data_IF_225284294813
#
_entry.id   IF_225284294813
#
_cell.length_a   1.000
_cell.length_b   1.000
_cell.length_c   1.000
_cell.angle_alpha   90.00
_cell.angle_beta   90.00
_cell.angle_gamma   90.00
#
_symmetry.space_group_name_H-M   'P 1'
#
loop_
_entity.id
_entity.type
_entity.pdbx_description
1 polymer ?
#
# COMPACT_ATOMS: atom_id res chain seq x y z
N UNK A 1 -28.38 31.28 9.54
CA UNK A 1 -26.60 31.26 9.97
C UNK A 1 -26.23 31.15 8.12
N UNK A 2 -25.72 32.47 8.21
CA UNK A 2 -24.73 32.80 7.16
C UNK A 2 -23.80 32.07 7.14
N UNK A 3 -23.60 30.76 6.24
CA UNK A 3 -22.12 29.80 5.71
C UNK A 3 -21.32 30.97 5.32
N UNK A 4 -20.15 31.25 5.86
CA UNK A 4 -19.30 31.89 5.49
C UNK A 4 -18.68 31.12 4.16
N UNK A 5 -18.69 31.76 3.20
CA UNK A 5 -18.11 30.67 1.75
C UNK A 5 -16.48 30.81 1.93
N UNK A 6 -15.72 29.75 2.54
CA UNK A 6 -14.67 29.42 2.66
C UNK A 6 -14.06 30.26 0.81
N UNK A 7 -13.17 30.44 0.87
CA UNK A 7 -12.01 30.51 -0.55
C UNK A 7 -11.58 29.27 -0.64
N UNK A 8 -11.68 29.11 -1.98
CA UNK A 8 -11.45 27.63 -2.47
C UNK A 8 -10.16 27.30 -2.30
N UNK A 9 -9.21 28.47 -2.13
CA UNK A 9 -7.81 28.35 -1.79
C UNK A 9 -7.44 27.68 -0.37
N UNK A 10 -8.70 28.21 0.54
CA UNK A 10 -8.95 27.69 2.08
C UNK A 10 -8.99 26.10 1.89
N UNK A 11 -9.80 25.50 1.55
CA UNK A 11 -10.44 24.40 1.36
C UNK A 11 -8.81 23.39 1.26
N UNK A 12 -8.57 24.09 0.13
CA UNK A 12 -7.44 22.88 -0.44
C UNK A 12 -6.47 23.10 0.32
N UNK A 13 -5.68 24.12 0.66
CA UNK A 13 -4.67 24.12 2.08
C UNK A 13 -5.30 23.15 2.98
N UNK A 14 -6.45 23.11 3.36
CA UNK A 14 -6.51 22.45 4.62
C UNK A 14 -6.62 21.01 4.33
N UNK A 15 -6.83 20.47 3.25
CA UNK A 15 -6.52 19.41 2.76
C UNK A 15 -4.84 18.46 2.91
N UNK A 16 -4.34 19.60 2.23
CA UNK A 16 -2.91 19.22 2.18
C UNK A 16 -2.28 19.54 3.68
N UNK A 17 -2.78 20.17 4.84
CA UNK A 17 -2.04 20.37 5.83
C UNK A 17 -2.42 19.50 6.18
N UNK A 18 -3.82 18.73 6.51
CA UNK A 18 -4.24 17.27 6.74
C UNK A 18 -3.73 16.12 6.50
N UNK A 19 -3.40 16.07 5.45
CA UNK A 19 -2.42 15.26 4.89
C UNK A 19 -1.05 14.82 5.32
N UNK A 20 -0.57 16.04 5.43
CA UNK A 20 0.94 16.06 5.78
C UNK A 20 1.04 16.00 7.38
N UNK A 21 -0.04 16.48 8.14
CA UNK A 21 -0.14 15.73 9.69
C UNK A 21 -0.37 14.97 10.22
N UNK A 22 -1.32 14.05 9.03
CA UNK A 22 -1.69 12.79 9.31
C UNK A 22 -0.60 11.94 9.03
N UNK A 23 0.33 12.19 7.74
CA UNK A 23 1.68 11.23 7.53
C UNK A 23 2.87 11.29 8.50
N UNK A 24 2.79 12.67 9.18
CA UNK A 24 3.86 12.98 10.04
C UNK A 24 3.60 11.90 11.34
N UNK A 25 2.03 12.53 11.85
CA UNK A 25 1.73 11.55 13.58
C UNK A 25 1.57 10.02 12.71
N UNK A 26 1.57 9.37 11.43
CA UNK A 26 1.64 7.75 11.21
C UNK A 26 3.05 7.35 11.36
N UNK A 27 4.19 8.51 11.20
CA UNK A 27 5.51 8.56 11.31
C UNK A 27 6.27 8.64 12.59
N UNK A 28 5.88 9.05 13.23
CA UNK A 28 6.01 9.01 14.84
C UNK A 28 5.69 7.99 15.15
N UNK A 29 4.54 7.50 15.56
CA UNK A 29 4.52 6.09 15.93
C UNK A 29 5.03 5.27 15.19
N UNK A 30 5.68 5.25 14.07
CA UNK A 30 6.47 3.96 13.62
C UNK A 30 7.77 4.13 14.01
N UNK A 31 8.62 5.03 14.47
CA UNK A 31 9.61 5.79 15.23
C UNK A 31 9.84 5.12 16.81
N UNK A 32 8.27 5.47 17.45
CA UNK A 32 8.34 4.74 18.94
C UNK A 32 8.32 3.56 18.54
N UNK A 33 7.20 2.58 17.86
CA UNK A 33 7.47 1.78 17.44
C UNK A 33 8.73 0.67 17.23
N UNK A 34 10.44 1.63 16.74
CA UNK A 34 11.49 0.97 16.70
C UNK A 34 11.90 1.03 17.67
N UNK A 35 12.05 2.37 18.59
CA UNK A 35 12.04 2.71 19.71
C UNK A 35 12.37 1.28 21.03
N UNK A 36 10.89 1.17 20.92
CA UNK A 36 10.45 0.12 21.84
C UNK A 36 10.53 -1.30 21.31
N UNK A 37 11.14 -1.51 20.37
CA UNK A 37 11.63 -2.93 19.58
C UNK A 37 12.98 -2.56 20.04
N UNK A 38 13.82 -1.93 19.91
CA UNK A 38 15.53 -1.92 20.24
C UNK A 38 15.63 -2.08 21.65
N UNK A 39 14.60 -1.43 22.47
CA UNK A 39 14.46 -1.55 23.93
C UNK A 39 14.81 -2.69 24.68
N UNK A 40 13.49 -3.64 23.97
CA UNK A 40 13.20 -4.88 24.30
C UNK A 40 14.34 -5.88 23.70
N UNK A 41 15.06 -5.89 22.55
CA UNK A 41 16.11 -6.88 22.22
C UNK A 41 17.39 -6.72 22.78
N UNK A 42 17.70 -5.41 23.44
CA UNK A 42 18.98 -5.05 24.03
C UNK A 42 18.80 -6.10 25.02
N UNK A 43 20.15 -7.33 26.19
CA UNK A 43 19.94 -8.39 26.40
C UNK A 43 19.89 -7.81 27.74
N UNK A 44 20.74 -6.76 28.03
CA UNK A 44 20.80 -6.33 29.80
C UNK A 44 19.92 -5.74 30.30
N UNK A 45 18.42 -6.06 30.05
CA UNK A 45 17.67 -5.49 30.80
C UNK A 45 16.73 -6.78 31.11
N UNK A 46 17.05 -8.43 30.73
CA UNK A 46 16.02 -9.45 30.65
C UNK A 46 16.13 -10.48 32.09
N UNK A 47 16.14 -9.93 32.51
CA UNK A 47 16.51 -10.48 34.10
C UNK A 47 15.38 -10.56 34.90
N UNK A 48 14.56 -9.25 34.75
CA UNK A 48 13.88 -8.71 35.72
C UNK A 48 12.17 -8.78 35.36
N UNK A 49 11.85 -8.86 33.89
CA UNK A 49 10.21 -8.57 33.65
C UNK A 49 10.12 -9.17 33.14
N UNK A 50 9.41 -10.27 33.12
CA UNK A 50 8.57 -11.25 32.55
C UNK A 50 6.84 -11.05 32.26
N UNK A 51 6.77 -9.49 33.29
CA UNK A 51 5.11 -9.16 33.30
C UNK A 51 5.11 -8.19 32.19
N UNK A 52 6.54 -6.96 32.09
CA UNK A 52 6.47 -6.13 31.00
C UNK A 52 6.51 -6.59 29.62
N UNK A 53 7.01 -7.45 29.19
CA UNK A 53 7.36 -8.23 27.70
C UNK A 53 5.81 -8.01 27.03
N UNK A 54 4.72 -8.75 27.80
CA UNK A 54 3.77 -8.61 27.29
C UNK A 54 3.03 -6.62 27.09
N UNK A 55 3.51 -6.30 27.62
CA UNK A 55 2.91 -4.97 28.01
C UNK A 55 3.67 -4.12 26.47
N UNK A 56 4.32 -4.46 26.49
CA UNK A 56 5.63 -3.83 25.07
C UNK A 56 5.33 -4.34 23.62
N UNK A 57 4.65 -5.61 23.55
CA UNK A 57 4.08 -6.24 22.52
C UNK A 57 2.98 -5.56 22.01
N UNK A 58 1.80 -5.31 23.11
CA UNK A 58 0.51 -4.83 23.05
C UNK A 58 0.90 -3.37 22.20
N UNK A 59 2.07 -2.45 23.39
CA UNK A 59 2.01 -1.62 22.40
C UNK A 59 2.99 -0.69 21.25
N UNK A 60 3.89 -1.44 20.80
CA UNK A 60 4.52 -1.93 19.63
C UNK A 60 3.22 -1.90 18.56
N UNK A 61 2.41 -3.16 18.83
CA UNK A 61 1.64 -3.43 17.94
C UNK A 61 0.56 -2.05 17.92
N UNK A 62 0.44 -1.61 18.86
CA UNK A 62 -1.33 -0.62 18.61
C UNK A 62 -0.24 0.62 17.81
N UNK A 63 0.90 1.16 17.97
CA UNK A 63 1.75 2.23 17.55
C UNK A 63 1.99 1.70 15.59
N UNK A 64 1.90 0.47 15.14
CA UNK A 64 2.59 -0.29 13.73
C UNK A 64 0.81 -0.16 13.21
N UNK A 65 0.35 -0.43 13.91
CA UNK A 65 -1.46 -0.39 13.66
C UNK A 65 -2.00 0.97 12.93
N UNK A 66 -1.67 2.32 13.97
CA UNK A 66 -1.86 3.37 13.76
C UNK A 66 -0.42 4.23 12.72
N UNK A 67 0.56 3.23 12.57
CA UNK A 67 1.14 3.95 11.04
C UNK A 67 0.43 3.70 10.08
N UNK A 68 0.06 2.28 10.29
CA UNK A 68 -0.84 2.06 8.24
C UNK A 68 -2.03 3.10 8.92
N UNK A 69 -2.53 2.93 9.34
CA UNK A 69 -3.86 3.85 9.07
C UNK A 69 -3.62 4.85 8.88
N UNK A 70 -2.37 6.25 9.60
CA UNK A 70 -2.49 7.18 9.66
C UNK A 70 -1.95 7.42 8.36
N UNK A 71 -0.27 6.81 7.57
CA UNK A 71 -0.16 6.78 6.38
C UNK A 71 -0.95 6.75 5.34
N UNK A 72 -2.36 5.30 5.21
CA UNK A 72 -3.06 5.07 4.29
C UNK A 72 -3.87 6.78 4.35
N UNK A 73 -3.92 7.16 5.51
CA UNK A 73 -5.03 8.08 5.28
C UNK A 73 -4.88 9.59 5.23
N UNK A 74 -3.67 9.50 4.85
CA UNK A 74 -2.94 10.75 4.33
C UNK A 74 -2.57 10.54 2.68
N UNK A 75 -2.40 9.32 2.37
CA UNK A 75 -2.42 9.44 0.66
C UNK A 75 -3.73 9.90 0.46
N UNK A 76 -4.33 9.06 0.45
CA UNK A 76 -5.97 9.39 0.73
C UNK A 76 -6.56 10.93 0.39
N UNK A 77 -5.99 11.51 1.56
CA UNK A 77 -6.45 13.32 1.60
C UNK A 77 -5.09 13.94 0.49
N UNK A 78 -4.18 13.34 0.57
CA UNK A 78 -3.24 14.35 -0.92
C UNK A 78 -3.97 13.65 -2.16
N UNK A 79 -4.83 12.67 -2.69
CA UNK A 79 -5.00 12.04 -3.75
C UNK A 79 -6.63 12.46 -3.83
N UNK A 80 -6.96 13.47 -2.52
CA UNK A 80 -8.53 13.94 -2.76
C UNK A 80 -7.84 15.59 -2.69
N UNK A 81 -6.95 15.92 -1.85
CA UNK A 81 -6.65 17.51 -2.36
C UNK A 81 -6.22 17.74 -3.84
N UNK A 82 -5.16 16.76 -4.65
CA UNK A 82 -5.20 16.71 -5.97
C UNK A 82 -6.34 16.95 -6.90
N UNK A 83 -7.21 15.99 -6.68
CA UNK A 83 -8.87 16.33 -7.05
C UNK A 83 -9.20 17.74 -7.15
N UNK A 84 -9.29 18.25 -5.48
CA UNK A 84 -9.91 19.12 -5.22
C UNK A 84 -9.21 20.63 -6.00
N UNK A 85 -8.06 20.38 -6.33
CA UNK A 85 -7.17 21.31 -6.83
C UNK A 85 -7.79 21.43 -8.62
N UNK A 86 -8.28 20.39 -8.90
CA UNK A 86 -9.25 20.60 -10.04
C UNK A 86 -10.29 21.66 -10.14
N UNK A 87 -11.34 20.66 -8.92
CA UNK A 87 -12.37 21.09 -8.57
C UNK A 87 -13.27 21.03 -7.54
N UNK A 88 -13.28 21.25 -6.16
CA UNK A 88 -14.02 21.13 -5.09
C UNK A 88 -14.73 20.16 -4.83
N UNK A 89 -16.04 20.27 -5.83
CA UNK A 89 -16.90 18.99 -6.24
C UNK A 89 -16.98 18.25 -6.50
N UNK A 90 -15.53 17.56 -6.91
CA UNK A 90 -15.09 16.26 -7.41
C UNK A 90 -14.71 15.40 -6.22
N UNK A 91 -14.27 15.95 -4.72
CA UNK A 91 -14.16 14.81 -3.90
C UNK A 91 -15.65 14.31 -3.44
N UNK A 92 -16.83 14.62 -4.04
CA UNK A 92 -18.09 14.34 -3.14
C UNK A 92 -18.34 12.96 -4.07
N UNK A 93 -19.35 12.36 -3.36
CA UNK A 93 -19.98 11.15 -4.15
C UNK A 93 -21.18 11.91 -4.72
N UNK A 94 -22.12 13.01 -4.75
CA UNK A 94 -23.31 13.27 -4.69
C UNK A 94 -23.20 14.91 -4.89
N UNK A 95 -22.44 15.47 -5.99
CA UNK A 95 -21.71 17.01 -5.73
C UNK A 95 -22.96 17.73 -6.05
N UNK A 96 -24.28 17.32 -6.63
CA UNK A 96 -26.07 17.52 -6.44
C UNK A 96 -26.36 17.89 -5.63
N UNK A 97 -26.20 17.05 -4.62
CA UNK A 97 -26.52 17.63 -2.97
C UNK A 97 -26.26 18.62 -2.74
N UNK A 98 -27.09 18.79 -1.49
CA UNK A 98 -26.32 20.23 -0.35
C UNK A 98 -25.26 19.29 0.31
N UNK A 99 -24.40 20.05 0.58
CA UNK A 99 -23.01 20.21 0.66
C UNK A 99 -22.88 20.60 2.42
N UNK A 100 -22.85 19.33 3.17
CA UNK A 100 -22.54 19.78 4.57
C UNK A 100 -20.97 19.22 5.52
N UNK A 101 -20.90 19.04 6.72
CA UNK A 101 -19.73 18.43 7.38
C UNK A 101 -20.71 16.49 7.16
N UNK A 102 -21.57 16.14 7.11
CA UNK A 102 -21.47 14.79 7.30
C UNK A 102 -21.86 14.63 5.71
N UNK A 103 -21.49 15.31 4.22
CA UNK A 103 -21.30 15.01 3.41
C UNK A 103 -20.51 14.23 2.40
N UNK A 104 -20.84 12.70 2.16
CA UNK A 104 -19.88 11.87 1.93
C UNK A 104 -18.84 11.66 0.81
N UNK A 105 -17.68 11.61 1.21
CA UNK A 105 -16.59 12.01 0.16
C UNK A 105 -16.39 10.26 -1.16
N UNK A 106 -15.84 10.75 -2.28
CA UNK A 106 -15.90 9.21 -3.31
C UNK A 106 -14.35 8.51 -2.32
N UNK A 107 -15.07 7.37 -2.47
CA UNK A 107 -14.34 6.16 -1.87
C UNK A 107 -12.94 6.34 -3.49
N UNK A 108 -11.94 5.40 -2.84
CA UNK A 108 -10.53 5.45 -3.62
C UNK A 108 -10.77 4.72 -4.89
N UNK A 109 -11.97 3.76 -5.47
CA UNK A 109 -11.69 3.50 -6.79
C UNK A 109 -12.39 4.24 -7.70
N UNK A 110 -13.42 5.10 -6.90
CA UNK A 110 -14.17 6.19 -7.40
C UNK A 110 -12.81 7.73 -8.27
N UNK A 111 -12.13 7.94 -7.14
CA UNK A 111 -11.24 8.45 -6.73
C UNK A 111 -10.33 8.51 -7.94
N UNK A 112 -9.38 7.30 -7.70
CA UNK A 112 -8.24 7.27 -9.16
C UNK A 112 -9.24 7.36 -10.39
N UNK A 113 -10.45 6.75 -10.74
CA UNK A 113 -11.05 7.47 -11.74
C UNK A 113 -10.90 8.40 -12.07
N UNK A 114 -11.53 9.52 -11.18
CA UNK A 114 -11.67 10.82 -10.99
C UNK A 114 -10.36 11.41 -11.83
N UNK A 115 -9.25 11.37 -11.12
CA UNK A 115 -8.02 11.60 -10.95
C UNK A 115 -7.74 11.27 -12.67
N UNK A 116 -7.84 10.42 -12.91
CA UNK A 116 -7.77 9.80 -14.65
C UNK A 116 -7.98 10.91 -15.27
N UNK A 117 -9.91 11.17 -15.48
CA UNK A 117 -10.23 11.81 -15.83
C UNK A 117 -10.01 13.61 -15.94
N UNK A 118 -9.33 13.67 -15.08
CA UNK A 118 -8.67 15.31 -15.07
C UNK A 118 -7.22 15.50 -15.42
N UNK A 119 -7.10 14.24 -16.12
CA UNK A 119 -5.27 14.42 -16.43
C UNK A 119 -4.53 13.94 -15.84
N UNK A 120 -4.61 13.34 -13.90
CA UNK A 120 -3.75 12.96 -13.62
C UNK A 120 -3.52 11.28 -13.90
N UNK A 121 -2.01 11.12 -14.58
CA UNK A 121 -1.61 9.59 -14.99
C UNK A 121 -0.80 9.02 -13.97
N UNK A 122 -1.16 8.30 -13.53
CA UNK A 122 -0.55 7.56 -12.43
C UNK A 122 -0.28 6.32 -13.42
N UNK A 123 1.43 5.69 -13.11
CA UNK A 123 2.00 5.00 -13.45
C UNK A 123 1.32 3.41 -13.30
N UNK A 124 1.27 2.67 -13.87
CA UNK A 124 1.12 1.05 -13.49
C UNK A 124 1.40 0.87 -11.91
N UNK A 125 2.98 1.25 -11.32
CA UNK A 125 3.44 1.03 -10.52
C UNK A 125 2.87 1.69 -9.44
N UNK A 126 2.54 2.81 -9.79
CA UNK A 126 1.85 3.78 -8.88
C UNK A 126 0.95 3.60 -8.32
N UNK A 127 0.01 2.97 -9.55
CA UNK A 127 -1.52 2.14 -9.22
C UNK A 127 -1.77 0.91 -8.66
N UNK A 128 -0.38 0.15 -8.73
CA UNK A 128 -0.31 -1.38 -8.03
C UNK A 128 -0.12 -1.05 -6.74
N UNK A 129 1.12 0.11 -6.44
CA UNK A 129 1.32 0.42 -5.27
C UNK A 129 0.27 0.60 -4.33
N UNK A 130 -0.36 1.46 -4.59
CA UNK A 130 -1.96 2.26 -3.96
C UNK A 130 -2.84 1.16 -3.87
N UNK A 131 -2.92 0.37 -4.80
CA UNK A 131 -4.37 -0.85 -4.20
C UNK A 131 -3.04 -1.79 -3.34
N UNK A 132 -1.78 -2.17 -3.09
CA UNK A 132 -1.25 -3.09 -2.38
C UNK A 132 -1.60 -1.97 -0.94
N UNK A 133 -1.64 -1.21 -0.67
CA UNK A 133 -1.32 0.01 0.55
C UNK A 133 -3.21 -0.32 0.52
N UNK A 134 -3.99 -0.10 0.14
CA UNK A 134 -5.12 -0.50 0.34
C UNK A 134 -5.88 -1.53 1.12
N UNK A 135 -5.25 -2.56 0.52
CA UNK A 135 -5.38 -4.14 0.77
C UNK A 135 -4.20 -4.23 2.20
N UNK A 136 -3.72 -3.72 2.34
CA UNK A 136 -2.49 -3.88 4.03
C UNK A 136 -3.53 -3.17 4.64
N UNK A 137 -4.15 -1.99 4.23
CA UNK A 137 -5.06 -1.48 5.71
C UNK A 137 -5.76 -2.28 5.69
N UNK A 138 -6.73 -2.41 4.84
CA UNK A 138 -8.08 -3.22 4.92
C UNK A 138 -8.05 -4.75 6.02
N UNK A 139 -6.42 -5.42 5.55
CA UNK A 139 -6.32 -6.57 6.41
C UNK A 139 -6.17 -6.27 8.07
N UNK A 140 -5.84 -5.03 8.29
CA UNK A 140 -5.48 -4.33 9.83
C UNK A 140 -6.94 -4.24 10.13
N UNK A 141 -7.80 -3.76 9.43
CA UNK A 141 -8.94 -3.53 9.76
C UNK A 141 -10.03 -4.17 9.61
N UNK A 142 -9.81 -5.65 9.33
CA UNK A 142 -11.11 -6.87 9.07
C UNK A 142 -10.49 -7.89 10.12
N UNK A 143 -9.54 -8.78 10.04
CA UNK A 143 -8.57 -9.67 11.27
C UNK A 143 -7.51 -9.91 11.87
N UNK A 144 -7.15 -9.62 13.16
CA UNK A 144 -6.04 -9.86 13.98
C UNK A 144 -4.71 -10.25 13.25
N UNK A 145 -4.03 -9.31 12.19
CA UNK A 145 -2.46 -9.49 11.83
C UNK A 145 -1.57 -8.79 12.80
N UNK A 146 -0.79 -9.67 13.60
CA UNK A 146 0.10 -9.05 13.99
C UNK A 146 1.24 -8.93 12.96
N UNK A 147 1.29 -7.28 12.21
CA UNK A 147 2.04 -7.27 11.23
C UNK A 147 3.62 -7.15 12.12
N UNK A 148 4.07 -7.60 11.88
CA UNK A 148 5.85 -7.46 12.32
C UNK A 148 6.35 -6.14 12.08
N UNK A 149 7.38 -6.05 12.59
CA UNK A 149 7.96 -4.50 11.91
C UNK A 149 8.43 -4.36 10.95
N UNK A 150 9.29 -5.43 10.18
CA UNK A 150 9.54 -5.59 9.05
C UNK A 150 8.35 -5.47 8.17
N UNK A 151 7.31 -5.96 8.08
CA UNK A 151 6.22 -5.90 7.21
C UNK A 151 5.37 -4.72 6.78
N UNK A 152 5.59 -3.58 8.33
CA UNK A 152 5.10 -2.31 8.07
C UNK A 152 6.07 -1.62 7.97
N UNK A 153 7.71 -1.88 7.58
CA UNK A 153 8.70 -1.16 7.51
C UNK A 153 8.34 -1.44 5.73
N UNK A 154 8.52 -2.55 5.18
CA UNK A 154 7.63 -2.73 3.85
C UNK A 154 6.53 -1.64 3.40
N UNK A 155 5.71 -1.95 3.87
CA UNK A 155 4.37 -0.81 3.77
C UNK A 155 4.83 0.82 3.84
N UNK A 156 5.75 0.95 5.04
CA UNK A 156 6.27 2.75 4.47
C UNK A 156 7.14 2.77 3.47
N UNK A 157 7.91 2.22 3.61
CA UNK A 157 8.76 2.18 2.51
C UNK A 157 8.13 2.05 0.85
N UNK A 158 7.30 1.47 0.55
CA UNK A 158 6.63 1.55 -0.34
C UNK A 158 5.48 3.00 -0.56
N UNK A 159 4.75 2.94 0.91
CA UNK A 159 4.08 4.37 0.73
C UNK A 159 5.08 5.33 0.61
N UNK A 160 5.96 5.65 1.18
CA UNK A 160 7.06 6.65 1.15
C UNK A 160 7.56 7.20 -0.27
N UNK A 161 8.23 5.78 -0.95
CA UNK A 161 8.08 5.91 -2.39
C UNK A 161 7.10 6.37 -3.13
N UNK A 162 5.69 5.87 -3.07
CA UNK A 162 4.65 6.39 -3.66
C UNK A 162 4.41 8.15 -3.66
N UNK A 163 4.74 8.26 -2.11
CA UNK A 163 3.81 10.10 -1.59
C UNK A 163 5.68 11.06 -2.70
N UNK A 164 6.98 10.47 -2.52
CA UNK A 164 7.82 11.39 -3.04
C UNK A 164 7.44 11.49 -4.48
N UNK A 165 7.29 10.66 -5.09
CA UNK A 165 6.93 10.95 -6.59
C UNK A 165 5.25 11.50 -6.97
N UNK A 166 4.59 11.00 -5.86
CA UNK A 166 2.97 11.73 -6.31
C UNK A 166 3.27 13.28 -5.96
N UNK A 167 3.94 13.62 -4.58
CA UNK A 167 3.47 15.19 -4.19
C UNK A 167 5.07 15.81 -5.16
N UNK A 168 5.81 15.66 -5.75
CA UNK A 168 6.83 16.34 -6.51
C UNK A 168 6.37 15.96 -7.73
N UNK A 169 5.25 15.53 -8.24
CA UNK A 169 5.19 16.07 -9.75
C UNK A 169 3.86 16.63 -9.44
N UNK A 170 2.45 16.38 -8.37
CA UNK A 170 1.12 17.09 -8.62
C UNK A 170 1.34 18.14 -7.61
N UNK A 171 2.23 18.22 -6.74
CA UNK A 171 2.32 19.53 -5.58
C UNK A 171 3.76 20.11 -5.93
N UNK A 172 4.93 19.97 -6.33
CA UNK A 172 5.87 20.31 -6.71
C UNK A 172 6.35 20.61 -5.06
N UNK A 173 6.52 19.76 -4.27
CA UNK A 173 6.41 19.44 -2.82
C UNK A 173 7.67 18.31 -2.69
N UNK A 174 8.39 18.35 -2.05
CA UNK A 174 9.40 17.71 -1.96
C UNK A 174 9.42 17.18 -0.28
N UNK A 175 8.81 15.80 0.22
CA UNK A 175 8.69 15.29 1.72
C UNK A 175 9.96 16.06 2.46
N UNK A 176 10.85 15.66 2.01
CA UNK A 176 12.30 15.91 2.50
C UNK A 176 12.26 17.61 3.61
N UNK A 177 12.13 18.57 2.44
CA UNK A 177 11.97 19.96 3.03
C UNK A 177 10.95 19.77 4.24
N UNK A 178 9.80 19.50 3.37
CA UNK A 178 8.53 19.39 4.29
C UNK A 178 8.78 18.92 5.68
N UNK A 179 9.54 18.14 6.00
CA UNK A 179 9.37 17.11 7.41
C UNK A 179 10.91 18.25 8.00
N UNK A 180 11.97 18.55 7.30
CA UNK A 180 12.86 19.19 8.03
C UNK A 180 12.19 20.73 8.41
N UNK A 181 11.60 21.50 8.00
CA UNK A 181 11.06 22.74 7.89
C UNK A 181 9.91 22.52 8.59
N UNK A 182 9.36 21.42 9.19
CA UNK A 182 8.35 21.50 10.07
C UNK A 182 8.71 21.58 11.70
N UNK A 183 8.19 23.13 11.90
CA UNK A 183 8.62 23.50 13.41
C UNK A 183 7.99 22.60 14.81
N UNK A 184 7.26 21.71 14.36
CA UNK A 184 6.90 20.95 15.20
C UNK A 184 7.93 19.88 15.93
N UNK A 185 8.49 19.55 14.85
CA UNK A 185 9.22 18.40 14.77
C UNK A 185 10.49 18.68 14.92
N UNK A 186 10.87 19.92 15.63
CA UNK A 186 12.24 20.86 16.42
C UNK A 186 13.31 19.95 15.65
N UNK A 187 13.56 18.91 16.25
CA UNK A 187 15.40 18.04 16.39
C UNK A 187 15.12 16.31 15.91
N UNK A 188 13.87 16.15 15.49
CA UNK A 188 13.44 14.86 15.12
C UNK A 188 13.01 14.59 13.53
N UNK A 189 12.74 15.86 13.03
CA UNK A 189 12.86 15.71 11.91
C UNK A 189 13.76 14.80 10.81
N UNK A 190 14.92 15.21 11.18
CA UNK A 190 16.01 14.70 10.59
C UNK A 190 16.13 13.15 10.84
N UNK A 191 15.91 12.96 11.83
CA UNK A 191 15.68 10.94 12.41
C UNK A 191 14.30 10.63 11.66
N UNK A 192 13.34 11.06 11.82
CA UNK A 192 11.90 10.93 10.63
C UNK A 192 12.45 10.64 9.55
N UNK A 193 13.41 11.56 8.75
CA UNK A 193 13.12 11.59 6.77
C UNK A 193 14.07 10.51 7.07
N UNK A 194 15.06 10.30 8.05
CA UNK A 194 16.01 9.28 7.63
C UNK A 194 15.46 7.61 8.18
N UNK A 195 14.59 7.55 8.70
CA UNK A 195 13.70 6.64 9.26
C UNK A 195 13.04 6.27 7.91
N UNK A 196 12.03 7.35 7.13
CA UNK A 196 11.45 7.25 6.02
C UNK A 196 12.43 6.24 4.88
N UNK A 197 13.63 7.23 4.88
CA UNK A 197 14.52 6.95 3.59
C UNK A 197 15.37 5.56 3.93
N UNK A 198 15.35 5.08 5.31
CA UNK A 198 15.81 3.70 5.32
C UNK A 198 14.34 2.53 5.08
N UNK A 199 13.64 2.67 5.39
CA UNK A 199 12.20 2.23 5.31
C UNK A 199 12.19 2.03 3.29
N UNK A 200 12.31 3.04 2.43
CA UNK A 200 12.12 3.40 0.84
C UNK A 200 13.70 2.13 1.06
N UNK A 201 14.58 2.47 1.01
CA UNK A 201 16.11 1.65 0.55
C UNK A 201 15.95 0.00 1.00
N UNK A 202 15.24 -0.34 1.73
CA UNK A 202 15.18 -1.52 2.31
C UNK A 202 13.85 -1.96 1.55
N UNK A 203 12.85 -1.55 1.26
CA UNK A 203 11.84 -2.30 0.49
C UNK A 203 12.42 -2.18 -0.90
N UNK A 204 13.15 -1.25 -1.30
CA UNK A 204 13.84 -1.10 -2.90
C UNK A 204 14.66 -2.62 -3.16
N UNK A 205 15.69 -2.20 -2.52
CA UNK A 205 16.83 -3.42 -2.06
C UNK A 205 16.00 -4.89 -2.29
N UNK A 206 15.13 -5.21 -1.46
CA UNK A 206 14.14 -6.72 -1.49
C UNK A 206 13.63 -7.01 -2.99
N UNK A 207 13.23 -6.19 -3.55
CA UNK A 207 12.06 -5.62 -4.53
C UNK A 207 13.38 -5.89 -5.35
N UNK A 208 14.34 -5.14 -5.86
CA UNK A 208 15.32 -5.69 -6.80
C UNK A 208 15.69 -6.96 -6.48
N UNK A 209 16.05 -7.46 -5.36
CA UNK A 209 16.78 -8.55 -5.07
C UNK A 209 15.56 -10.03 -5.63
N UNK A 210 14.42 -9.65 -5.36
CA UNK A 210 13.32 -10.65 -5.97
C UNK A 210 13.29 -10.83 -7.05
N UNK A 211 13.29 -9.68 -7.82
CA UNK A 211 13.08 -9.57 -9.66
C UNK A 211 14.42 -10.18 -10.18
N UNK A 212 15.47 -10.24 -9.06
CA UNK A 212 16.91 -10.74 -9.48
C UNK A 212 16.48 -12.32 -9.84
N UNK A 213 16.27 -12.81 -8.43
CA UNK A 213 15.86 -14.47 -8.53
C UNK A 213 14.81 -14.72 -9.77
N UNK A 214 14.32 -14.17 -9.43
CA UNK A 214 12.52 -14.25 -10.62
C UNK A 214 13.40 -14.14 -12.00
N UNK A 215 14.80 -13.58 -12.44
CA UNK A 215 15.16 -13.20 -13.78
C UNK A 215 16.00 -14.26 -13.64
N UNK A 216 16.52 -15.22 -12.58
CA UNK A 216 17.73 -16.52 -12.84
C UNK A 216 17.05 -17.58 -12.77
N UNK A 217 15.51 -17.16 -12.24
CA UNK A 217 14.01 -18.73 -12.04
C UNK A 217 14.37 -19.20 -13.97
N UNK A 218 14.91 -20.34 -13.36
CA UNK A 218 14.54 -20.77 -15.45
C UNK A 218 13.31 -21.82 -14.51
N UNK A 219 12.38 -21.96 -15.75
CA UNK A 219 11.25 -23.06 -15.40
C UNK A 219 11.97 -23.86 -15.94
N UNK A 220 11.90 -25.46 -16.20
CA UNK A 220 12.92 -26.13 -16.43
C UNK A 220 11.66 -26.99 -17.66
N UNK A 221 12.50 -26.85 -18.97
CA UNK A 221 12.02 -27.48 -20.17
C UNK A 221 13.54 -28.74 -20.43
N UNK A 222 13.39 -29.69 -20.36
CA UNK A 222 13.77 -31.27 -20.72
C UNK A 222 15.00 -30.78 -22.41
N UNK A 223 14.19 -29.80 -23.28
CA UNK A 223 14.35 -30.03 -24.26
C UNK A 223 14.50 -27.93 -24.88
N UNK A 224 15.41 -27.44 -23.90
CA UNK A 224 16.25 -26.27 -24.11
C UNK A 224 15.39 -25.20 -24.57
N UNK A 225 14.25 -25.24 -24.73
CA UNK A 225 13.33 -24.04 -25.10
C UNK A 225 12.73 -23.28 -24.45
N UNK A 226 13.34 -21.38 -24.65
CA UNK A 226 12.95 -20.82 -23.85
C UNK A 226 11.45 -20.62 -23.59
N UNK A 227 10.77 -21.51 -21.93
CA UNK A 227 9.41 -21.36 -21.91
C UNK A 227 9.11 -19.35 -21.63
N UNK A 228 8.51 -18.81 -22.22
CA UNK A 228 8.02 -17.06 -21.65
C UNK A 228 7.89 -17.34 -20.16
N UNK A 229 7.85 -16.44 -19.34
CA UNK A 229 7.53 -16.91 -18.05
C UNK A 229 6.38 -15.94 -17.55
N UNK A 230 4.95 -16.67 -17.38
CA UNK A 230 4.15 -16.13 -16.76
C UNK A 230 4.06 -15.30 -15.67
N UNK A 231 4.33 -14.39 -15.38
CA UNK A 231 4.19 -13.16 -14.16
C UNK A 231 2.66 -13.27 -13.38
N UNK A 232 2.73 -13.22 -12.86
CA UNK A 232 1.65 -12.73 -11.79
C UNK A 232 1.55 -11.84 -10.73
N UNK A 233 0.81 -10.95 -10.58
CA UNK A 233 0.75 -10.07 -9.48
C UNK A 233 0.53 -10.78 -8.08
N UNK A 234 1.06 -10.30 -7.11
CA UNK A 234 1.12 -10.91 -5.78
C UNK A 234 -0.19 -10.19 -5.51
N UNK A 235 -1.20 -11.35 -4.95
CA UNK A 235 -2.86 -11.06 -4.63
C UNK A 235 -2.00 -10.15 -2.40
N UNK A 236 -0.99 -10.79 -2.10
CA UNK A 236 -0.91 -9.96 -0.79
C UNK A 236 -0.20 -9.19 -0.45
N UNK A 237 0.90 -9.13 -1.41
CA UNK A 237 1.64 -7.72 -1.84
C UNK A 237 2.10 -7.14 -2.75
N UNK A 238 1.27 -7.07 -3.45
CA UNK A 238 0.83 -6.25 -4.54
C UNK A 238 1.64 -6.05 -5.51
N UNK A 239 2.98 -7.07 -5.55
CA UNK A 239 4.32 -6.81 -6.12
C UNK A 239 4.19 -8.19 -7.66
N UNK A 240 4.70 -7.95 -8.90
CA UNK A 240 4.62 -8.69 -9.92
C UNK A 240 5.29 -9.76 -10.01
N UNK A 241 5.71 -10.43 -8.54
CA UNK A 241 6.82 -11.62 -8.43
C UNK A 241 6.26 -13.01 -8.54
N UNK A 242 5.38 -13.57 -8.70
CA UNK A 242 4.55 -14.61 -8.64
C UNK A 242 5.08 -15.06 -10.32
N UNK A 243 6.13 -16.13 -10.42
CA UNK A 243 6.15 -16.45 -11.52
C UNK A 243 5.09 -17.97 -11.55
N UNK A 244 4.09 -18.20 -12.55
CA UNK A 244 3.33 -19.35 -12.80
C UNK A 244 4.06 -20.51 -13.54
N UNK A 245 4.61 -21.20 -12.32
CA UNK A 245 5.32 -22.87 -13.17
C UNK A 245 4.47 -23.39 -14.43
N UNK A 246 5.02 -24.24 -14.75
CA UNK A 246 4.41 -25.08 -15.95
C UNK A 246 3.63 -25.81 -15.60
N UNK A 247 2.21 -25.91 -15.93
CA UNK A 247 1.06 -27.11 -15.54
C UNK A 247 1.85 -28.80 -15.68
N UNK A 248 2.54 -29.24 -16.07
CA UNK A 248 3.20 -30.19 -16.57
C UNK A 248 4.16 -30.93 -16.20
N UNK A 249 4.50 -30.00 -14.42
CA UNK A 249 5.64 -30.39 -13.67
C UNK A 249 5.57 -29.80 -11.85
N UNK A 250 4.01 -29.07 -11.73
CA UNK A 250 4.22 -28.94 -10.80
C UNK A 250 2.83 -28.98 -9.98
N UNK A 251 3.17 -28.99 -8.39
CA UNK A 251 1.97 -29.43 -7.87
C UNK A 251 1.14 -28.15 -7.62
N UNK A 252 0.75 -27.30 -8.81
CA UNK A 252 -0.03 -26.20 -8.76
C UNK A 252 -0.28 -25.53 -8.11
N UNK A 253 1.18 -25.27 -7.21
CA UNK A 253 1.95 -23.81 -6.30
C UNK A 253 2.70 -23.18 -7.04
N UNK A 254 2.51 -21.63 -6.88
CA UNK A 254 3.06 -20.69 -6.86
C UNK A 254 3.30 -19.64 -6.08
N UNK A 255 5.04 -19.25 -5.82
CA UNK A 255 5.30 -18.58 -4.15
C UNK A 255 5.85 -17.02 -4.64
N UNK A 256 5.22 -16.27 -4.21
CA UNK A 256 5.86 -14.86 -4.40
C UNK A 256 7.20 -14.45 -3.91
N UNK A 257 8.44 -14.18 -4.62
CA UNK A 257 9.33 -14.23 -4.61
C UNK A 257 9.98 -13.27 -3.70
N UNK A 258 9.25 -12.11 -3.53
CA UNK A 258 9.27 -10.95 -2.70
C UNK A 258 8.24 -11.00 -1.23
N UNK A 259 6.74 -11.38 -0.87
CA UNK A 259 6.49 -11.94 0.49
C UNK A 259 6.63 -13.30 0.65
N UNK A 260 6.71 -14.17 -0.20
CA UNK A 260 7.41 -15.82 0.31
C UNK A 260 5.92 -16.25 0.58
N UNK A 261 4.40 -15.71 -0.35
CA UNK A 261 3.45 -16.26 0.00
C UNK A 261 3.27 -17.08 -1.15
N UNK A 262 2.46 -18.12 -0.92
CA UNK A 262 2.29 -19.25 -1.61
C UNK A 262 0.86 -19.43 -1.91
N UNK A 263 0.69 -19.64 -3.03
CA UNK A 263 -0.53 -19.48 -4.04
C UNK A 263 -0.63 -20.95 -4.39
N UNK A 264 -1.94 -21.59 -4.62
CA UNK A 264 -2.65 -22.14 -5.46
C UNK A 264 -2.72 -21.58 -6.80
N UNK A 265 -2.45 -22.16 -8.25
CA UNK A 265 -2.93 -21.53 -9.56
C UNK A 265 -3.66 -22.67 -10.21
N UNK A 266 -4.59 -21.79 -11.45
CA UNK A 266 -5.31 -22.61 -12.16
C UNK A 266 -5.00 -21.39 -13.34
N UNK A 267 -5.06 -22.18 -14.72
CA UNK A 267 -5.62 -21.36 -15.68
C UNK A 267 -6.99 -20.90 -15.74
N UNK A 268 -7.37 -19.84 -16.15
CA UNK A 268 -8.85 -19.43 -16.53
C UNK A 268 -9.30 -20.23 -17.90
N UNK A 269 -10.26 -20.87 -17.53
CA UNK A 269 -11.12 -21.63 -18.94
C UNK A 269 -11.47 -20.82 -20.02
N UNK A 270 -11.62 -19.46 -20.48
CA UNK A 270 -12.33 -18.71 -21.14
C UNK A 270 -10.93 -18.06 -21.77
N UNK A 271 -10.19 -17.61 -20.98
CA UNK A 271 -9.14 -16.66 -21.48
C UNK A 271 -7.88 -17.49 -21.16
N UNK A 272 -7.58 -18.15 -20.57
CA UNK A 272 -6.49 -18.72 -19.96
C UNK A 272 -5.43 -18.00 -19.29
N UNK A 273 -5.99 -17.05 -18.52
CA UNK A 273 -5.18 -16.18 -17.97
C UNK A 273 -5.10 -16.67 -16.47
N UNK A 274 -3.90 -16.67 -15.85
CA UNK A 274 -3.82 -17.21 -14.29
C UNK A 274 -4.26 -16.60 -12.85
N UNK A 275 -5.41 -17.54 -12.16
CA UNK A 275 -5.97 -17.54 -11.46
C UNK A 275 -5.54 -17.90 -9.86
N UNK A 276 -5.08 -16.94 -9.17
CA UNK A 276 -4.72 -17.40 -7.81
C UNK A 276 -5.22 -17.40 -6.78
N UNK A 277 -5.57 -18.69 -5.65
CA UNK A 277 -6.05 -18.37 -4.39
C UNK A 277 -5.28 -19.25 -3.38
N UNK A 278 -5.04 -18.46 -2.27
CA UNK A 278 -5.04 -18.80 -1.03
C UNK A 278 -5.12 -20.48 -0.62
N UNK A 279 -5.82 -21.15 -1.40
CA UNK A 279 -6.48 -22.55 -1.03
C UNK A 279 -5.83 -23.77 -2.42
N UNK A 280 -6.09 -24.86 -2.26
CA UNK A 280 -6.23 -25.61 -3.23
C UNK A 280 -7.78 -25.36 -4.09
N UNK A 281 -7.56 -25.41 -5.23
CA UNK A 281 -8.99 -25.08 -6.21
C UNK A 281 -9.40 -26.14 -6.28
N UNK A 282 -11.03 -26.15 -5.87
CA UNK A 282 -11.50 -27.98 -6.45
C UNK A 282 -11.76 -28.27 -7.64
N UNK A 283 -11.94 -28.80 -8.85
CA UNK A 283 -12.57 -28.67 -9.80
C UNK A 283 -13.77 -28.23 -10.22
N UNK A 284 -13.58 -27.35 -11.04
CA UNK A 284 -15.10 -26.47 -10.94
C UNK A 284 -15.65 -24.88 -10.11
N UNK A 285 -14.25 -24.59 -9.42
CA UNK A 285 -14.41 -23.37 -8.34
C UNK A 285 -13.89 -22.00 -9.36
N UNK A 286 -13.30 -22.17 -10.35
CA UNK A 286 -12.70 -21.50 -11.08
C UNK A 286 -12.81 -20.98 -12.54
N UNK A 287 -13.80 -21.16 -12.60
CA UNK A 287 -13.97 -20.75 -14.43
C UNK A 287 -15.70 -19.67 -13.87
N UNK A 288 -15.80 -18.95 -14.70
CA UNK A 288 -14.90 -17.29 -15.23
C UNK A 288 -13.93 -17.29 -14.62
N UNK A 289 -12.85 -16.75 -14.99
CA UNK A 289 -11.87 -15.01 -13.78
C UNK A 289 -12.98 -14.21 -13.54
N UNK A 290 -12.67 -13.27 -12.61
CA UNK A 290 -13.01 -12.51 -12.41
C UNK A 290 -13.20 -11.31 -13.57
N UNK A 291 -12.38 -11.51 -14.55
CA UNK A 291 -12.39 -10.14 -16.00
C UNK A 291 -13.32 -10.94 -16.68
N UNK A 292 -13.52 -11.87 -16.91
CA UNK A 292 -13.93 -12.78 -17.99
C UNK A 292 -15.39 -12.80 -17.07
N UNK A 293 -16.11 -12.62 -16.06
CA UNK A 293 -17.18 -12.45 -15.00
C UNK A 293 -17.79 -11.31 -15.20
N UNK A 294 -17.29 -10.17 -15.58
CA UNK A 294 -17.71 -9.04 -15.17
C UNK A 294 -17.97 -8.75 -17.13
N UNK A 295 -17.42 -9.10 -17.42
CA UNK A 295 -17.40 -9.05 -19.83
C UNK A 295 -19.00 -10.14 -19.57
N UNK A 296 -19.35 -11.32 -18.69
CA UNK A 296 -20.46 -11.66 -18.82
C UNK A 296 -21.47 -10.82 -18.86
N UNK A 297 -21.46 -10.58 -17.30
CA UNK A 297 -22.55 -9.48 -16.61
C UNK A 297 -22.82 -8.58 -17.07
N UNK A 298 -21.90 -7.61 -17.99
CA UNK A 298 -21.98 -6.58 -18.81
C UNK A 298 -22.69 -6.57 -20.14
N UNK A 299 -23.07 -7.83 -20.57
CA UNK A 299 -23.55 -7.78 -21.80
C UNK A 299 -25.18 -8.34 -21.59
N UNK A 300 -25.13 -8.74 -20.10
CA UNK A 300 -26.78 -8.89 -19.65
C UNK A 300 -27.81 -7.45 -19.11
#
# INVERSE_FOLDING_TARGET
MKIRKRKESDFIIDLEQNALGSLLHGIEHYVDALKWFDSKTNTKHRSHFRGEIKHFEILIFKHLKFTIMHVSHAIELFLKARLAKAHQLLIYLKPENEINDDTLTVGFDSLLGRLKNIGVILTKEETDDLKALRKTRHSIEHHEIQKDIESVKMYIGRATRFLEKFLNNEFNIKLKEEILNDESLEKDGEEMYRTLSEAIYSYEERLQKAKGEMNEYLPYDSKERFIDKEIALCKLCGEETIIIPDDRYDDKRAECFFCGEIYFYEHCNRCGLPILSFRPLKAGEYSPCSYCWHEIMSKE
#
